data_IF_662430261297
#
_entry.id   IF_662430261297
#
_cell.length_a   1.000
_cell.length_b   1.000
_cell.length_c   1.000
_cell.angle_alpha   90.00
_cell.angle_beta   90.00
_cell.angle_gamma   90.00
#
_symmetry.space_group_name_H-M   'P 1'
#
loop_
_entity.id
_entity.type
_entity.pdbx_description
1 polymer ?
#
# COMPACT_ATOMS: atom_id res chain seq x y z
N UNK A 1 1.44 -14.46 -20.23
CA UNK A 1 1.95 -13.89 -19.66
C UNK A 1 3.42 -13.37 -19.45
N UNK A 2 3.65 -12.39 -19.21
CA UNK A 2 4.87 -11.56 -19.47
C UNK A 2 6.23 -12.59 -18.52
N UNK A 3 7.22 -13.03 -19.20
CA UNK A 3 8.15 -13.81 -18.33
C UNK A 3 8.65 -13.36 -17.05
N UNK A 4 9.26 -12.07 -17.14
CA UNK A 4 9.44 -11.43 -15.92
C UNK A 4 8.37 -11.73 -14.89
N UNK A 5 7.15 -10.82 -15.00
CA UNK A 5 5.69 -11.31 -14.42
C UNK A 5 6.04 -12.89 -13.35
N UNK A 6 5.89 -13.60 -14.38
CA UNK A 6 6.53 -15.34 -14.06
C UNK A 6 7.65 -15.84 -13.48
N UNK A 7 8.30 -14.88 -13.29
CA UNK A 7 9.80 -15.04 -12.58
C UNK A 7 9.34 -14.84 -11.30
N UNK A 8 8.98 -13.49 -11.16
CA UNK A 8 8.50 -12.71 -9.86
C UNK A 8 7.70 -13.52 -9.25
N UNK A 9 6.70 -14.13 -9.37
CA UNK A 9 5.40 -14.76 -8.92
C UNK A 9 6.04 -16.53 -8.66
N UNK A 10 7.05 -17.31 -9.48
CA UNK A 10 7.50 -18.06 -9.48
C UNK A 10 8.54 -17.51 -7.79
N UNK A 11 9.27 -16.97 -8.16
CA UNK A 11 9.96 -16.46 -6.76
C UNK A 11 9.26 -16.01 -5.72
N UNK A 12 8.52 -15.18 -5.73
CA UNK A 12 7.37 -15.37 -4.12
C UNK A 12 6.76 -16.81 -3.64
N UNK A 13 6.61 -17.24 -4.45
CA UNK A 13 6.26 -19.02 -4.39
C UNK A 13 7.25 -19.92 -3.57
N UNK A 14 8.14 -19.42 -4.18
CA UNK A 14 9.52 -20.53 -4.02
C UNK A 14 9.86 -20.26 -2.34
N UNK A 15 9.88 -18.58 -2.25
CA UNK A 15 10.14 -18.11 -0.94
C UNK A 15 8.71 -18.62 0.36
N UNK A 16 9.36 -19.91 0.63
CA UNK A 16 7.73 -20.28 1.42
C UNK A 16 7.05 -19.92 2.04
N UNK A 17 6.16 -19.43 1.68
CA UNK A 17 4.80 -19.13 2.71
C UNK A 17 4.32 -20.78 3.16
N UNK A 18 4.74 -21.25 4.27
CA UNK A 18 4.94 -22.25 4.98
C UNK A 18 3.15 -22.30 5.98
N UNK A 19 2.31 -22.38 5.60
CA UNK A 19 1.13 -22.57 6.49
C UNK A 19 1.41 -22.50 8.01
N UNK A 20 2.77 -23.16 8.23
CA UNK A 20 2.95 -22.78 9.65
C UNK A 20 3.27 -21.44 10.14
N UNK A 21 3.95 -20.26 9.47
CA UNK A 21 4.13 -19.12 9.49
C UNK A 21 2.52 -18.30 9.68
N UNK A 22 1.51 -18.55 8.47
CA UNK A 22 0.39 -17.76 8.71
C UNK A 22 -0.25 -18.04 9.80
N UNK A 23 -0.04 -19.19 10.39
CA UNK A 23 -0.95 -19.23 12.30
C UNK A 23 -0.24 -18.72 13.32
N UNK A 24 0.79 -17.87 13.32
CA UNK A 24 1.83 -17.78 14.06
C UNK A 24 1.28 -15.52 14.63
N UNK A 25 0.43 -15.19 13.48
CA UNK A 25 0.27 -13.94 13.46
C UNK A 25 -0.84 -13.77 14.11
N UNK A 26 -1.66 -14.54 14.06
CA UNK A 26 -2.91 -14.86 14.84
C UNK A 26 -2.71 -14.46 16.89
N UNK A 27 -1.97 -15.30 17.55
CA UNK A 27 -1.80 -15.48 18.74
C UNK A 27 -1.30 -14.60 19.76
N UNK A 28 -1.01 -13.25 20.47
CA UNK A 28 -0.36 -13.03 21.14
C UNK A 28 -1.23 -11.60 21.79
N UNK A 29 -2.65 -11.72 21.95
CA UNK A 29 -3.09 -10.58 22.55
C UNK A 29 -3.44 -10.80 24.47
N UNK A 30 -2.30 -11.36 25.20
CA UNK A 30 -3.03 -11.81 26.06
C UNK A 30 -2.79 -10.26 27.41
N UNK A 31 -3.76 -10.12 28.02
CA UNK A 31 -3.28 -8.86 28.94
C UNK A 31 -2.37 -9.23 30.00
N UNK A 32 -2.18 -7.62 29.98
CA UNK A 32 -1.54 -6.96 31.33
C UNK A 32 -2.20 -6.30 31.77
N UNK A 33 -2.91 -5.80 32.88
CA UNK A 33 -3.23 -4.22 33.31
C UNK A 33 -1.70 -4.39 34.16
N UNK A 34 -1.12 -2.87 34.45
CA UNK A 34 -0.81 -2.22 35.29
C UNK A 34 -0.88 -1.15 35.46
N UNK A 35 -1.30 0.13 36.38
CA UNK A 35 -1.39 1.22 36.88
C UNK A 35 -0.09 2.37 37.05
N UNK A 36 -0.20 3.36 36.22
CA UNK A 36 0.54 4.44 36.90
C UNK A 36 1.50 5.66 36.41
N UNK A 37 0.96 6.83 36.33
CA UNK A 37 1.78 7.79 36.16
C UNK A 37 1.54 8.13 35.13
N UNK A 38 1.26 10.21 34.87
CA UNK A 38 0.63 10.94 33.78
C UNK A 38 2.09 11.24 33.15
N UNK A 39 2.02 11.13 31.70
CA UNK A 39 1.98 12.27 30.81
C UNK A 39 1.45 12.56 29.78
N UNK A 40 1.01 13.61 29.88
CA UNK A 40 0.08 14.19 29.17
C UNK A 40 0.55 14.77 27.62
N UNK A 41 0.72 13.40 27.08
CA UNK A 41 0.86 13.36 25.10
C UNK A 41 -0.40 12.82 24.39
N UNK A 42 -0.52 13.93 23.94
CA UNK A 42 -2.10 13.90 23.00
C UNK A 42 -2.25 12.69 21.86
N UNK A 43 -2.95 11.66 23.17
CA UNK A 43 -4.06 10.49 22.70
C UNK A 43 -4.99 11.11 21.85
N UNK A 44 -5.06 10.33 20.85
CA UNK A 44 -6.00 10.29 19.88
C UNK A 44 -7.67 10.25 20.98
N UNK A 45 -8.45 11.29 20.55
CA UNK A 45 -9.69 11.09 21.58
C UNK A 45 -10.17 10.06 21.59
N UNK A 46 -10.87 9.36 22.79
CA UNK A 46 -11.20 8.22 23.06
C UNK A 46 -12.47 7.81 22.36
N UNK A 47 -12.73 6.83 21.16
CA UNK A 47 -14.25 6.80 20.99
C UNK A 47 -15.41 7.19 21.63
N UNK A 48 -16.89 7.92 21.10
CA UNK A 48 -17.59 8.19 21.92
C UNK A 48 -18.20 6.26 22.95
N UNK A 49 -18.42 7.17 24.00
CA UNK A 49 -19.20 5.65 24.77
C UNK A 49 -20.42 5.09 24.24
N UNK A 50 -20.60 4.31 22.97
CA UNK A 50 -21.44 3.46 22.55
C UNK A 50 -20.63 2.76 21.03
N UNK A 51 -19.52 3.47 20.98
CA UNK A 51 -17.98 3.03 19.72
C UNK A 51 -19.15 2.86 18.49
N UNK A 52 -17.91 2.95 17.21
CA UNK A 52 -18.56 2.69 16.16
C UNK A 52 -19.68 1.47 16.01
N UNK A 53 -19.88 0.31 17.02
CA UNK A 53 -21.50 -0.48 17.20
C UNK A 53 -22.44 0.35 16.84
N UNK A 54 -22.32 1.27 17.21
CA UNK A 54 -23.89 2.03 17.16
C UNK A 54 -24.36 2.73 15.52
N UNK A 55 -23.30 2.91 15.42
CA UNK A 55 -23.38 3.89 13.72
C UNK A 55 -23.94 3.13 12.79
N UNK A 56 -25.34 3.29 12.15
CA UNK A 56 -26.46 2.46 11.59
C UNK A 56 -25.69 2.26 10.26
N UNK A 57 -25.33 1.96 9.63
CA UNK A 57 -24.96 1.86 8.27
C UNK A 57 -25.97 2.76 7.25
N UNK A 58 -25.27 3.90 6.81
CA UNK A 58 -26.04 4.55 5.85
C UNK A 58 -27.24 3.70 5.10
N UNK A 59 -28.88 4.31 4.75
CA UNK A 59 -29.50 3.61 3.30
C UNK A 59 -28.63 3.88 1.74
N UNK A 60 -28.87 2.77 1.61
CA UNK A 60 -27.83 2.16 0.15
C UNK A 60 -28.63 3.05 -0.99
N UNK A 61 -28.35 4.01 -1.68
CA UNK A 61 -29.00 4.99 -2.60
C UNK A 61 -28.42 4.63 -4.12
N UNK A 62 -27.55 2.92 -4.34
CA UNK A 62 -27.11 2.58 -5.29
C UNK A 62 -28.54 2.05 -6.52
N UNK A 63 -29.22 2.12 -6.28
CA UNK A 63 -30.57 1.72 -7.17
C UNK A 63 -31.15 3.31 -7.30
N UNK A 64 -30.91 4.26 -6.96
CA UNK A 64 -31.73 5.30 -7.56
C UNK A 64 -30.45 5.95 -7.70
N UNK A 65 -29.55 6.13 -7.67
CA UNK A 65 -28.50 7.01 -7.76
C UNK A 65 -26.55 6.07 -8.34
N UNK A 66 -26.74 5.73 -9.77
CA UNK A 66 -25.82 5.21 -10.50
C UNK A 66 -24.56 6.09 -10.65
N UNK A 67 -23.83 6.17 -9.60
CA UNK A 67 -22.92 6.83 -9.48
C UNK A 67 -21.21 5.84 -8.37
N UNK A 68 -20.24 6.15 -8.51
CA UNK A 68 -19.23 6.00 -7.48
C UNK A 68 -17.74 6.60 -7.10
N UNK A 69 -17.72 7.34 -6.32
CA UNK A 69 -16.88 8.02 -6.18
C UNK A 69 -15.42 7.27 -5.77
N UNK A 70 -14.54 7.14 -6.06
CA UNK A 70 -13.49 6.50 -6.07
C UNK A 70 -11.80 7.15 -5.83
N UNK A 71 -11.59 7.20 -4.62
CA UNK A 71 -9.71 7.35 -4.38
C UNK A 71 -9.15 6.32 -4.27
N UNK A 72 -8.08 6.31 -5.19
CA UNK A 72 -6.95 5.72 -5.98
C UNK A 72 -5.66 5.90 -5.60
N UNK A 73 -4.53 5.25 -5.90
CA UNK A 73 -3.66 5.56 -5.84
C UNK A 73 -3.00 6.27 -7.20
N UNK A 74 -1.74 6.85 -6.97
CA UNK A 74 -1.48 7.31 -9.13
C UNK A 74 -0.87 6.44 -9.59
N UNK A 75 -1.56 6.17 -10.80
CA UNK A 75 -1.51 5.41 -12.49
C UNK A 75 -1.88 3.91 -11.86
N UNK A 76 -2.30 3.83 -11.10
CA UNK A 76 -3.46 2.46 -10.87
C UNK A 76 -4.58 2.36 -12.04
N UNK A 77 -4.68 2.74 -12.33
CA UNK A 77 -5.27 2.47 -13.88
C UNK A 77 -5.10 2.98 -15.22
N UNK A 78 -5.52 2.38 -16.08
CA UNK A 78 -5.09 3.07 -17.82
C UNK A 78 -5.28 4.41 -17.99
N UNK A 79 -4.66 4.86 -18.08
CA UNK A 79 -5.17 6.30 -18.69
C UNK A 79 -4.85 6.90 -20.36
N UNK A 80 -5.76 7.26 -20.83
CA UNK A 80 -5.15 7.76 -22.63
C UNK A 80 -5.07 9.02 -22.73
N UNK A 81 -3.89 9.19 -22.52
CA UNK A 81 -3.39 11.07 -22.90
C UNK A 81 -4.31 11.72 -23.79
N UNK A 82 -4.61 11.02 -25.30
CA UNK A 82 -5.57 11.31 -26.22
C UNK A 82 -6.35 12.10 -25.69
N UNK A 83 -7.92 10.78 -25.49
CA UNK A 83 -9.03 11.34 -25.09
C UNK A 83 -9.06 11.76 -23.38
N UNK A 84 -7.49 11.92 -22.82
CA UNK A 84 -7.82 12.33 -21.59
C UNK A 84 -8.88 11.39 -20.49
N UNK A 85 -8.97 10.28 -21.01
CA UNK A 85 -9.79 9.64 -19.76
C UNK A 85 -9.30 8.54 -19.88
N UNK A 86 -10.15 7.26 -18.82
CA UNK A 86 -9.94 6.01 -18.51
C UNK A 86 -10.37 5.32 -19.20
N UNK A 87 -10.03 4.39 -19.91
CA UNK A 87 -10.74 3.75 -21.20
C UNK A 87 -11.30 2.38 -20.01
N UNK A 88 -10.71 1.59 -19.20
CA UNK A 88 -11.32 1.02 -18.27
C UNK A 88 -12.74 1.34 -17.44
N UNK A 89 -12.74 2.62 -17.17
CA UNK A 89 -13.89 3.01 -16.49
C UNK A 89 -15.32 3.33 -17.38
N UNK A 90 -14.86 3.70 -18.35
CA UNK A 90 -15.49 3.75 -19.83
C UNK A 90 -16.87 2.49 -20.42
N UNK A 91 -15.33 1.77 -20.38
CA UNK A 91 -16.00 0.37 -20.23
C UNK A 91 -17.27 -0.42 -19.10
N UNK A 92 -16.73 0.10 -18.05
CA UNK A 92 -17.57 -0.49 -17.08
C UNK A 92 -19.02 0.20 -16.88
N UNK A 93 -18.72 1.68 -17.16
CA UNK A 93 -20.22 2.73 -17.43
C UNK A 93 -20.93 2.10 -18.54
N UNK A 94 -20.30 1.67 -19.89
CA UNK A 94 -20.95 1.14 -20.24
C UNK A 94 -21.55 0.07 -20.68
N UNK A 95 -20.62 -1.01 -19.42
CA UNK A 95 -21.54 -2.47 -19.25
C UNK A 95 -22.43 -2.03 -17.85
N UNK A 96 -22.67 -1.09 -17.32
CA UNK A 96 -23.50 -1.02 -15.88
C UNK A 96 -24.12 0.08 -15.97
N UNK A 97 -23.64 1.21 -16.68
CA UNK A 97 -24.62 2.29 -16.66
C UNK A 97 -24.02 3.45 -15.48
N UNK A 98 -23.53 2.84 -14.00
CA UNK A 98 -22.43 3.40 -13.25
C UNK A 98 -21.04 4.18 -13.52
N UNK A 99 -21.49 5.60 -12.90
CA UNK A 99 -20.69 6.48 -13.52
C UNK A 99 -19.11 6.69 -12.61
N UNK A 100 -18.11 6.29 -12.55
CA UNK A 100 -17.29 6.56 -11.50
C UNK A 100 -16.71 7.85 -11.67
N UNK A 101 -16.70 8.69 -10.98
CA UNK A 101 -15.87 9.60 -10.48
C UNK A 101 -14.51 9.52 -9.39
N UNK A 102 -13.52 9.24 -10.33
CA UNK A 102 -12.06 8.40 -10.34
C UNK A 102 -11.01 9.66 -9.65
N UNK A 103 -10.62 9.28 -8.78
CA UNK A 103 -9.56 10.53 -7.97
C UNK A 103 -8.00 10.11 -7.50
N UNK A 104 -6.86 10.57 -7.89
CA UNK A 104 -5.97 10.00 -7.15
C UNK A 104 -5.05 10.43 -6.29
N UNK A 105 -5.72 10.49 -5.09
CA UNK A 105 -6.18 11.13 -3.97
C UNK A 105 -5.04 10.69 -2.66
N UNK A 106 -4.58 9.44 -3.46
CA UNK A 106 -4.20 8.34 -2.10
C UNK A 106 -2.60 8.53 -2.32
N UNK A 107 -1.49 9.30 -1.82
CA UNK A 107 0.26 9.29 -2.17
C UNK A 107 0.72 8.32 -0.98
N UNK A 108 -0.01 7.96 0.12
CA UNK A 108 0.70 7.08 1.31
C UNK A 108 -0.46 6.93 2.25
N UNK A 109 -0.45 5.49 2.57
CA UNK A 109 -1.62 5.13 3.48
C UNK A 109 -1.78 5.47 5.15
N UNK A 110 -0.31 6.50 6.06
CA UNK A 110 -0.76 6.58 7.02
C UNK A 110 -1.45 8.41 6.82
N UNK A 111 -0.64 8.82 6.00
CA UNK A 111 -1.30 10.64 5.03
C UNK A 111 -2.66 10.49 5.01
N UNK A 112 -3.39 9.66 4.08
CA UNK A 112 -4.29 9.41 3.53
C UNK A 112 -5.71 8.81 5.02
N UNK A 113 -5.29 7.72 5.47
CA UNK A 113 -5.88 7.59 6.96
C UNK A 113 -5.85 8.66 7.77
N UNK A 114 -5.12 9.15 8.15
CA UNK A 114 -5.00 10.69 9.13
C UNK A 114 -6.02 11.68 8.69
N UNK A 115 -6.06 11.54 6.91
CA UNK A 115 -7.21 12.76 6.57
C UNK A 115 -9.13 12.11 7.03
N UNK A 116 -9.05 11.18 6.28
CA UNK A 116 -10.24 10.51 6.66
C UNK A 116 -10.70 10.04 7.98
N UNK A 117 -9.92 9.60 8.32
CA UNK A 117 -10.00 8.57 9.74
C UNK A 117 -11.00 9.62 10.65
N UNK A 118 -11.10 10.39 11.22
CA UNK A 118 -11.44 11.38 12.08
C UNK A 118 -12.61 11.58 11.76
N UNK A 119 -13.10 11.67 10.31
CA UNK A 119 -14.60 12.10 9.52
C UNK A 119 -15.46 10.83 9.82
N UNK A 120 -14.83 9.31 9.39
CA UNK A 120 -15.23 8.62 9.54
C UNK A 120 -15.93 7.94 10.57
N UNK A 121 -14.51 8.16 11.55
CA UNK A 121 -15.38 8.18 13.41
C UNK A 121 -16.68 9.30 13.55
N UNK A 122 -16.58 10.38 13.03
CA UNK A 122 -17.64 11.30 13.50
C UNK A 122 -19.06 10.84 12.62
N UNK A 123 -18.81 9.28 11.74
CA UNK A 123 -20.12 9.22 10.84
C UNK A 123 -20.12 10.50 9.65
N UNK A 124 -19.16 11.18 9.74
CA UNK A 124 -19.43 12.11 8.19
C UNK A 124 -18.84 11.47 6.86
N UNK A 125 -19.74 12.21 6.08
CA UNK A 125 -18.98 11.48 5.12
C UNK A 125 -17.80 12.12 4.41
N UNK A 126 -17.14 11.13 3.95
CA UNK A 126 -15.96 11.43 3.19
C UNK A 126 -15.81 11.85 1.42
N UNK A 127 -16.99 11.93 0.96
CA UNK A 127 -17.38 11.98 -0.38
C UNK A 127 -16.64 10.73 -1.06
N UNK A 128 -16.30 9.43 -1.20
CA UNK A 128 -15.77 8.53 -1.22
C UNK A 128 -16.76 7.33 -0.93
N UNK A 129 -16.95 6.74 -2.06
CA UNK A 129 -17.88 5.04 -2.10
C UNK A 129 -16.84 3.79 -1.73
N UNK A 130 -15.46 4.46 -2.54
CA UNK A 130 -14.08 3.14 -2.62
C UNK A 130 -13.35 4.07 -2.18
N UNK A 131 -12.25 3.47 -1.19
CA UNK A 131 -11.28 3.85 -1.39
C UNK A 131 -9.78 2.92 -1.20
N UNK A 132 -8.98 2.77 -1.68
CA UNK A 132 -8.08 1.85 -1.65
C UNK A 132 -6.09 1.55 -0.57
N UNK A 133 -6.15 0.45 -0.19
CA UNK A 133 -5.54 0.78 1.07
C UNK A 133 -4.68 -0.35 1.25
N UNK A 134 -3.37 0.05 1.49
CA UNK A 134 -2.23 -1.59 1.46
C UNK A 134 -2.54 -2.32 2.65
N UNK A 135 -2.66 -3.98 3.05
CA UNK A 135 -3.03 -4.58 3.88
C UNK A 135 -3.15 -4.54 5.18
N UNK A 136 -1.97 -3.51 5.81
CA UNK A 136 -1.40 -3.21 6.97
C UNK A 136 -2.52 -2.14 7.68
N UNK A 137 -2.71 -1.44 6.66
CA UNK A 137 -3.56 -0.33 6.48
C UNK A 137 -4.88 -0.66 6.82
N UNK A 138 -5.52 -1.75 5.89
CA UNK A 138 -7.01 -2.52 5.36
C UNK A 138 -6.91 -2.80 6.96
N UNK A 139 -6.15 -4.04 7.11
CA UNK A 139 -6.44 -4.48 8.68
C UNK A 139 -6.85 -3.30 9.50
N UNK A 140 -5.74 -2.41 9.49
CA UNK A 140 -5.88 -0.98 10.58
C UNK A 140 -7.82 -0.58 10.34
N UNK A 141 -7.89 -0.07 8.87
CA UNK A 141 -9.54 0.15 9.14
C UNK A 141 -10.60 -0.63 9.48
N UNK A 142 -10.39 -2.09 9.12
CA UNK A 142 -10.90 -2.85 9.57
C UNK A 142 -11.20 -3.22 11.22
N UNK A 143 -10.11 -2.75 12.28
CA UNK A 143 -9.85 -3.30 12.99
C UNK A 143 -10.95 -1.52 14.12
N UNK A 144 -10.78 -0.65 13.07
CA UNK A 144 -11.19 0.53 13.47
C UNK A 144 -12.96 0.77 13.45
N UNK A 145 -13.06 -0.33 12.54
CA UNK A 145 -14.92 -0.05 11.60
C UNK A 145 -14.84 0.93 10.73
N UNK A 146 -14.12 1.02 9.95
CA UNK A 146 -14.17 2.43 9.65
C UNK A 146 -14.81 2.24 7.97
N UNK A 147 -14.78 0.86 7.52
CA UNK A 147 -15.39 -0.10 6.02
C UNK A 147 -16.67 -0.52 6.42
N UNK A 148 -17.34 -1.10 5.54
CA UNK A 148 -19.26 -1.09 5.09
C UNK A 148 -17.90 -3.37 4.78
N UNK A 149 -19.16 -4.21 5.49
CA UNK A 149 -18.88 -5.62 4.93
C UNK A 149 -18.86 -5.34 3.13
N UNK A 150 -18.83 -5.99 2.73
CA UNK A 150 -18.55 -6.60 1.20
C UNK A 150 -19.47 -7.94 0.87
N UNK A 151 -20.42 -7.92 0.33
CA UNK A 151 -20.88 -9.10 0.02
C UNK A 151 -20.33 -10.10 -1.10
N UNK A 152 -19.44 -10.86 -1.15
CA UNK A 152 -18.78 -11.60 -1.72
C UNK A 152 -19.96 -12.21 -2.40
N UNK A 153 -20.60 -12.63 -2.38
CA UNK A 153 -22.27 -13.14 -3.48
C UNK A 153 -22.39 -12.61 -4.29
N UNK A 154 -22.23 -10.80 -4.60
CA UNK A 154 -22.38 -10.34 -5.25
C UNK A 154 -21.82 -10.08 -6.34
N UNK A 155 -20.42 -11.06 -5.96
CA UNK A 155 -19.20 -10.46 -6.87
C UNK A 155 -18.66 -11.78 -7.57
N UNK A 156 -19.33 -12.76 -8.08
CA UNK A 156 -19.16 -14.24 -8.47
C UNK A 156 -17.84 -14.16 -9.14
N UNK A 157 -17.43 -12.87 -9.98
CA UNK A 157 -16.30 -12.70 -10.77
C UNK A 157 -14.94 -12.67 -9.85
N UNK A 158 -14.98 -11.85 -8.51
CA UNK A 158 -14.10 -11.86 -7.75
C UNK A 158 -13.66 -13.35 -7.26
N UNK A 159 -14.55 -13.86 -6.43
CA UNK A 159 -14.76 -15.61 -5.99
C UNK A 159 -14.75 -16.33 -6.72
N UNK A 160 -14.34 -16.26 -8.12
CA UNK A 160 -13.87 -16.83 -9.71
C UNK A 160 -12.37 -17.11 -9.29
N UNK A 161 -11.71 -15.57 -10.16
CA UNK A 161 -10.41 -15.43 -10.70
C UNK A 161 -9.42 -15.18 -9.03
N UNK A 162 -10.23 -14.60 -7.76
CA UNK A 162 -8.84 -14.19 -6.85
C UNK A 162 -8.00 -15.66 -6.64
N UNK A 163 -6.99 -15.47 -7.03
CA UNK A 163 -6.09 -16.29 -6.32
C UNK A 163 -6.14 -16.52 -4.38
N UNK A 164 -6.10 -18.12 -4.56
CA UNK A 164 -6.15 -18.87 -3.17
C UNK A 164 -5.01 -17.90 -1.76
N UNK A 165 -3.96 -17.35 -2.24
CA UNK A 165 -3.14 -17.36 -1.40
C UNK A 165 -3.75 -15.24 -0.88
N UNK A 166 -4.54 -15.03 -2.19
CA UNK A 166 -4.97 -13.50 -1.54
C UNK A 166 -6.33 -13.83 -1.13
N UNK A 167 -7.23 -15.08 -0.83
CA UNK A 167 -8.27 -15.22 -0.40
C UNK A 167 -8.22 -15.67 0.68
N UNK A 168 -7.05 -15.54 1.54
CA UNK A 168 -7.23 -16.30 2.69
C UNK A 168 -6.34 -15.77 3.72
N UNK A 169 -6.27 -14.05 3.90
CA UNK A 169 -5.84 -13.36 4.36
C UNK A 169 -6.14 -13.12 5.88
N UNK A 170 -5.19 -13.44 7.28
CA UNK A 170 -5.44 -13.33 8.46
C UNK A 170 -5.82 -11.97 8.77
N UNK A 171 -6.06 -11.16 8.55
CA UNK A 171 -6.97 -9.71 9.03
C UNK A 171 -8.05 -9.63 7.96
N UNK A 172 -8.42 -10.38 7.43
CA UNK A 172 -9.66 -10.31 6.95
C UNK A 172 -10.27 -11.80 6.17
N UNK A 173 -10.29 -12.87 7.03
CA UNK A 173 -10.46 -14.26 6.93
C UNK A 173 -11.85 -14.20 6.02
N UNK A 174 -11.65 -14.76 4.34
CA UNK A 174 -13.05 -14.84 3.54
C UNK A 174 -13.38 -13.35 2.62
N UNK A 175 -12.47 -11.98 2.59
CA UNK A 175 -12.63 -10.82 2.29
C UNK A 175 -14.31 -10.58 2.59
N UNK A 176 -14.56 -10.28 3.48
CA UNK A 176 -15.69 -9.48 4.00
C UNK A 176 -15.68 -8.03 3.64
N UNK A 177 -14.77 -7.78 4.24
CA UNK A 177 -14.37 -6.00 3.97
C UNK A 177 -13.64 -5.52 2.96
N UNK A 178 -12.72 -6.17 2.36
CA UNK A 178 -11.53 -5.94 1.34
C UNK A 178 -11.63 -6.88 0.12
N UNK A 179 -11.29 -6.32 -0.69
CA UNK A 179 -10.63 -7.12 -1.90
C UNK A 179 -9.60 -6.73 -2.49
N UNK A 180 -8.29 -7.70 -2.91
CA UNK A 180 -7.59 -7.23 -3.19
C UNK A 180 -7.43 -6.80 -4.79
N UNK A 181 -7.17 -5.62 -5.03
CA UNK A 181 -6.72 -5.20 -5.98
C UNK A 181 -5.87 -5.30 -7.20
N UNK A 182 -4.47 -4.90 -6.56
CA UNK A 182 -3.22 -5.00 -7.27
C UNK A 182 -2.31 -5.63 -5.57
N UNK A 183 -0.76 -5.90 -6.36
CA UNK A 183 0.02 -6.54 -5.44
C UNK A 183 1.53 -6.38 -6.40
N UNK A 184 2.41 -6.34 -5.55
CA UNK A 184 4.36 -6.06 -5.79
C UNK A 184 4.90 -6.21 -5.05
N UNK A 185 6.09 -5.53 -5.29
CA UNK A 185 7.08 -5.29 -4.40
C UNK A 185 7.68 -3.80 -4.29
N UNK A 186 8.38 -3.67 -2.91
CA UNK A 186 9.36 -2.99 -2.89
C UNK A 186 10.43 -3.44 -2.89
N UNK A 187 11.19 -2.36 -3.31
CA UNK A 187 12.99 -2.72 -3.64
C UNK A 187 13.59 -1.82 -4.13
N UNK A 188 14.61 -1.73 -4.93
CA UNK A 188 15.41 -0.66 -5.51
C UNK A 188 15.17 -0.55 -7.01
N UNK A 189 14.70 0.64 -6.95
CA UNK A 189 14.75 1.12 -8.81
C UNK A 189 16.09 1.65 -8.96
N UNK A 190 16.61 1.62 -9.95
CA UNK A 190 17.75 2.51 -10.56
C UNK A 190 17.88 2.54 -12.12
N UNK A 191 18.54 3.73 -12.41
CA UNK A 191 19.02 4.13 -13.93
C UNK A 191 19.96 2.93 -14.18
N UNK A 192 20.39 2.14 -14.63
CA UNK A 192 21.70 1.49 -14.81
C UNK A 192 22.62 2.22 -15.53
N UNK A 193 22.26 3.25 -16.55
CA UNK A 193 23.08 4.14 -17.29
C UNK A 193 23.34 5.03 -16.21
N UNK A 194 22.72 5.84 -15.91
CA UNK A 194 23.51 7.10 -14.83
C UNK A 194 24.27 6.44 -13.80
N UNK A 195 23.49 5.34 -13.01
CA UNK A 195 24.47 4.66 -11.83
C UNK A 195 25.58 4.35 -12.39
N UNK A 196 25.99 3.98 -13.34
CA UNK A 196 26.93 3.29 -14.43
C UNK A 196 27.51 1.41 -14.21
N UNK A 197 26.54 1.39 -12.98
CA UNK A 197 26.70 -0.29 -12.79
C UNK A 197 25.25 -1.08 -12.30
N UNK A 198 25.38 -2.41 -11.58
CA UNK A 198 24.78 -3.12 -11.25
C UNK A 198 24.31 -2.91 -9.79
N UNK A 199 23.16 -2.76 -9.30
CA UNK A 199 22.53 -2.37 -8.39
C UNK A 199 22.05 -4.09 -7.39
N UNK A 200 22.67 -4.56 -6.50
CA UNK A 200 22.76 -5.62 -5.87
C UNK A 200 21.69 -6.12 -4.47
N UNK A 201 22.35 -5.08 -3.68
CA UNK A 201 22.20 -4.78 -2.46
C UNK A 201 21.52 -3.60 -2.09
N UNK A 202 21.02 -2.96 -1.06
CA UNK A 202 21.07 -2.19 -0.15
C UNK A 202 22.36 -0.84 0.03
N UNK A 203 23.14 -1.76 0.30
CA UNK A 203 24.92 -1.29 0.56
C UNK A 203 25.48 -0.50 -0.44
N UNK A 204 24.96 -1.07 -2.18
CA UNK A 204 25.19 -0.69 -3.55
C UNK A 204 24.50 1.27 -3.46
N UNK A 205 23.58 1.34 -2.38
CA UNK A 205 23.18 3.10 -2.44
C UNK A 205 24.12 3.91 -1.95
N UNK A 206 24.89 3.31 -1.16
CA UNK A 206 25.52 4.49 0.30
C UNK A 206 26.98 4.66 -0.77
N UNK A 207 26.78 4.65 -1.86
CA UNK A 207 28.46 5.33 -2.39
C UNK A 207 28.33 6.68 -3.04
N UNK A 208 30.02 7.34 -2.54
CA UNK A 208 29.84 8.81 -2.91
C UNK A 208 29.44 9.51 -4.20
N UNK A 209 29.57 8.39 -5.29
CA UNK A 209 28.72 9.24 -6.59
C UNK A 209 27.41 8.97 -6.57
N UNK A 210 26.42 8.34 -5.30
CA UNK A 210 24.97 8.67 -5.78
C UNK A 210 24.62 9.36 -4.89
N UNK A 211 25.53 10.25 -3.89
CA UNK A 211 24.99 11.25 -2.76
C UNK A 211 24.16 12.19 -3.29
N UNK A 212 23.35 12.71 -2.53
CA UNK A 212 22.32 13.09 -3.20
C UNK A 212 20.87 12.65 -4.23
N UNK A 213 21.47 11.36 -4.77
CA UNK A 213 20.77 10.89 -5.90
C UNK A 213 19.59 9.93 -5.29
N UNK A 214 19.79 9.34 -4.13
CA UNK A 214 18.42 8.48 -3.64
C UNK A 214 17.15 9.07 -3.30
N UNK A 215 16.31 8.33 -3.17
CA UNK A 215 14.96 8.37 -2.91
C UNK A 215 14.40 7.64 -1.55
N UNK A 216 13.86 7.53 -1.23
CA UNK A 216 13.23 5.94 -0.51
C UNK A 216 11.58 7.04 -0.01
N UNK A 217 10.69 5.71 -0.16
CA UNK A 217 9.13 5.84 0.16
C UNK A 217 9.32 6.19 1.59
N UNK A 218 8.10 7.14 2.04
CA UNK A 218 7.57 7.76 3.49
C UNK A 218 6.72 5.99 3.59
N UNK A 219 6.05 5.52 3.16
CA UNK A 219 5.92 4.12 3.46
C UNK A 219 6.92 3.44 4.07
N UNK A 220 6.76 3.80 5.34
CA UNK A 220 7.77 3.04 6.57
C UNK A 220 7.93 1.65 6.51
N UNK A 221 7.10 0.88 6.26
CA UNK A 221 7.24 -0.35 6.36
C UNK A 221 7.74 -0.88 5.02
N UNK A 222 7.77 -0.58 3.83
CA UNK A 222 8.67 -0.58 2.92
C UNK A 222 9.99 -0.22 3.12
N UNK A 223 10.90 0.81 3.54
CA UNK A 223 11.96 1.20 3.68
C UNK A 223 12.31 0.56 4.82
N UNK A 224 11.56 0.72 6.14
CA UNK A 224 12.68 0.36 7.16
C UNK A 224 12.78 -1.16 7.22
N UNK A 225 11.34 -1.80 6.88
CA UNK A 225 11.45 -3.37 6.42
C UNK A 225 12.60 -3.58 5.78
N UNK A 226 12.91 -3.01 4.78
CA UNK A 226 13.73 -2.86 3.71
C UNK A 226 15.49 -2.98 4.84
N UNK A 227 15.77 -2.15 5.21
CA UNK A 227 16.16 -2.13 5.98
C UNK A 227 17.11 -2.35 6.92
N UNK A 228 15.78 -3.10 7.92
CA UNK A 228 15.65 -4.25 8.42
C UNK A 228 16.57 -5.41 8.25
N UNK A 229 15.39 -5.97 6.74
CA UNK A 229 16.37 -7.16 6.48
C UNK A 229 17.62 -6.87 5.75
N UNK A 230 18.28 -5.54 5.15
CA UNK A 230 19.26 -5.37 5.49
C UNK A 230 20.59 -5.80 6.50
N UNK A 231 19.82 -5.58 7.24
CA UNK A 231 20.76 -5.64 8.89
C UNK A 231 20.09 -6.82 9.32
N UNK A 232 19.85 -8.05 8.82
CA UNK A 232 20.04 -9.16 8.92
C UNK A 232 18.67 -9.86 9.46
N UNK A 233 17.89 -8.87 9.82
CA UNK A 233 16.32 -9.28 10.68
C UNK A 233 15.53 -9.46 9.91
N UNK A 234 14.89 -11.14 9.61
CA UNK A 234 13.78 -10.99 9.24
C UNK A 234 12.75 -10.72 9.49
N UNK A 235 12.07 -10.05 8.66
CA UNK A 235 10.65 -9.17 8.91
C UNK A 235 9.44 -10.27 9.23
N UNK A 236 9.67 -11.58 8.62
CA UNK A 236 8.06 -12.67 9.26
C UNK A 236 8.48 -12.87 10.29
N UNK A 237 9.76 -12.74 11.07
CA UNK A 237 9.56 -13.30 12.49
C UNK A 237 9.04 -12.17 13.42
N UNK A 238 8.93 -12.90 14.55
CA UNK A 238 9.28 -12.19 15.69
C UNK A 238 10.78 -11.15 16.09
N UNK A 239 10.21 -9.59 16.08
CA UNK A 239 11.30 -8.63 16.31
C UNK A 239 10.80 -7.13 17.00
N UNK A 240 11.69 -6.61 17.70
CA UNK A 240 11.68 -5.75 18.76
C UNK A 240 11.59 -4.64 18.37
N UNK A 241 11.56 -3.77 19.70
CA UNK A 241 11.62 -2.14 19.03
C UNK A 241 13.38 -1.88 18.75
N UNK A 242 13.93 -2.85 19.14
CA UNK A 242 15.17 -2.36 19.43
C UNK A 242 15.95 -2.50 17.73
N UNK A 243 15.29 -3.56 17.24
CA UNK A 243 15.52 -3.54 16.01
C UNK A 243 14.94 -2.56 14.69
N UNK A 244 14.05 -2.40 15.73
CA UNK A 244 13.03 -1.38 14.33
C UNK A 244 13.64 0.40 14.28
N UNK A 245 14.15 0.68 15.97
CA UNK A 245 14.90 1.63 16.09
C UNK A 245 16.53 2.01 15.83
N UNK A 246 17.00 0.70 15.22
CA UNK A 246 18.27 0.78 14.24
C UNK A 246 18.15 0.82 13.25
N UNK A 247 17.19 0.39 12.72
CA UNK A 247 16.64 0.36 11.23
C UNK A 247 16.27 1.86 10.87
N UNK A 248 15.30 2.88 11.64
CA UNK A 248 15.32 4.30 11.48
C UNK A 248 16.79 5.05 11.68
N UNK A 249 17.12 4.82 12.65
CA UNK A 249 18.73 5.19 13.27
C UNK A 249 19.33 5.45 11.68
N UNK A 250 19.49 4.37 11.11
CA UNK A 250 20.02 4.37 9.95
C UNK A 250 19.97 5.37 8.63
N UNK A 251 18.73 4.89 8.20
CA UNK A 251 18.21 5.96 7.92
C UNK A 251 17.96 7.34 8.16
N UNK A 252 18.19 8.17 9.06
CA UNK A 252 18.15 9.29 9.98
C UNK A 252 20.02 9.50 9.25
N UNK A 253 20.51 8.66 9.48
CA UNK A 253 22.09 8.65 9.34
C UNK A 253 22.39 9.10 8.00
N UNK A 254 21.67 8.27 7.06
CA UNK A 254 21.77 8.38 5.80
C UNK A 254 21.19 9.75 5.19
N UNK A 255 20.20 10.45 5.43
CA UNK A 255 19.23 11.38 5.74
C UNK A 255 21.31 12.63 5.92
N UNK A 256 21.63 12.58 7.33
CA UNK A 256 22.49 13.51 7.60
C UNK A 256 23.79 13.59 6.85
N UNK A 257 23.78 12.55 6.11
CA UNK A 257 25.45 11.97 5.45
C UNK A 257 25.06 12.88 3.98
N UNK A 258 23.76 13.03 3.36
CA UNK A 258 23.19 13.29 2.69
C UNK A 258 23.09 12.88 1.17
N UNK A 259 22.71 11.20 1.50
CA UNK A 259 22.73 10.52 0.26
C UNK A 259 21.73 9.71 0.22
N UNK A 260 20.64 10.31 1.17
CA UNK A 260 19.23 10.47 1.20
C UNK A 260 18.31 12.29 0.68
N UNK A 261 17.94 12.34 -0.36
CA UNK A 261 17.66 13.43 -0.91
C UNK A 261 16.24 13.38 -0.71
N UNK A 262 15.53 12.71 -0.56
CA UNK A 262 13.94 13.07 -0.10
C UNK A 262 13.28 11.47 0.10
N UNK A 263 12.10 11.76 1.13
CA UNK A 263 11.49 10.76 1.53
C UNK A 263 10.56 11.29 0.97
N UNK A 264 9.92 9.86 0.51
CA UNK A 264 7.92 10.74 -0.48
C UNK A 264 7.34 9.34 -0.54
N UNK A 265 5.73 9.56 -0.75
CA UNK A 265 5.14 8.28 -1.44
C UNK A 265 5.27 8.46 -2.92
N UNK A 266 4.00 8.54 -3.77
CA UNK A 266 4.39 7.95 -5.33
C UNK A 266 5.29 9.47 -6.03
N UNK A 267 4.69 10.70 -5.53
CA UNK A 267 5.64 11.56 -6.12
C UNK A 267 7.05 11.26 -6.11
N UNK A 268 7.94 10.32 -5.81
CA UNK A 268 9.02 10.09 -5.99
C UNK A 268 9.49 9.72 -7.41
N UNK A 269 8.68 8.95 -7.94
CA UNK A 269 8.48 9.44 -9.60
C UNK A 269 9.17 10.15 -10.37
N UNK A 270 8.44 11.55 -10.13
CA UNK A 270 9.04 12.78 -10.78
C UNK A 270 10.34 12.97 -10.56
N UNK A 271 10.93 13.02 -9.54
CA UNK A 271 12.84 12.98 -8.78
C UNK A 271 13.60 11.73 -9.77
N UNK A 272 13.02 10.52 -10.14
CA UNK A 272 13.41 9.98 -10.88
C UNK A 272 13.26 10.06 -12.76
N UNK A 273 12.39 10.32 -12.84
CA UNK A 273 11.84 11.36 -14.27
C UNK A 273 12.68 12.43 -14.81
N UNK A 274 12.91 13.25 -13.86
CA UNK A 274 13.53 14.62 -13.78
C UNK A 274 15.22 14.61 -13.67
N UNK A 275 15.54 13.18 -13.36
CA UNK A 275 17.00 13.11 -13.41
C UNK A 275 17.44 13.38 -11.71
N UNK A 276 16.68 14.12 -10.88
CA UNK A 276 16.76 14.48 -9.86
C UNK A 276 17.73 13.14 -8.36
N UNK A 277 16.78 12.42 -8.75
CA UNK A 277 17.17 11.18 -8.21
C UNK A 277 17.79 10.35 -9.47
N UNK A 278 18.30 9.12 -9.21
CA UNK A 278 18.95 8.12 -10.02
C UNK A 278 18.58 6.25 -9.71
N UNK A 279 18.73 6.50 -8.60
CA UNK A 279 18.27 5.38 -7.61
C UNK A 279 17.41 5.55 -6.10
N UNK A 280 16.90 4.46 -5.51
CA UNK A 280 15.91 4.63 -4.65
C UNK A 280 15.06 3.29 -4.16
N UNK A 281 14.87 3.36 -2.89
CA UNK A 281 13.60 2.30 -2.65
C UNK A 281 12.01 2.73 -3.23
N UNK A 282 11.96 1.71 -3.76
CA UNK A 282 10.88 2.45 -5.11
C UNK A 282 9.82 0.70 -4.83
N UNK A 283 8.58 1.14 -5.49
CA UNK A 283 8.01 0.11 -5.56
C UNK A 283 7.86 -0.48 -7.13
N UNK A 284 7.67 -1.66 -7.48
CA UNK A 284 7.98 -2.59 -8.77
C UNK A 284 7.54 -1.77 -9.76
N UNK A 285 6.06 -1.91 -9.89
CA UNK A 285 5.52 -1.45 -10.73
C UNK A 285 5.72 0.11 -11.39
N UNK A 286 6.00 1.12 -10.79
CA UNK A 286 6.55 1.98 -10.63
C UNK A 286 7.71 2.19 -11.53
N UNK A 287 8.56 1.58 -11.33
CA UNK A 287 9.82 1.17 -12.31
C UNK A 287 9.34 0.67 -13.81
N UNK A 288 8.66 -0.60 -14.01
CA UNK A 288 7.99 -0.30 -15.40
C UNK A 288 7.64 0.64 -16.30
N UNK A 289 6.62 1.15 -15.07
CA UNK A 289 5.84 2.50 -15.66
C UNK A 289 6.80 3.49 -16.42
N UNK A 290 7.91 3.60 -15.72
CA UNK A 290 8.65 4.76 -16.03
C UNK A 290 9.74 4.46 -16.84
N UNK A 291 10.09 3.08 -16.88
CA UNK A 291 10.71 2.42 -18.23
C UNK A 291 9.82 2.50 -19.22
N UNK A 292 8.37 2.43 -19.10
CA UNK A 292 7.90 2.41 -20.76
C UNK A 292 7.68 3.52 -21.13
N UNK A 293 7.04 4.50 -20.15
CA UNK A 293 6.57 6.56 -20.76
C UNK A 293 7.22 6.98 -20.87
N UNK A 294 9.14 6.79 -20.43
CA UNK A 294 10.44 7.72 -20.67
C UNK A 294 10.85 6.76 -21.95
N UNK A 295 10.53 5.65 -22.80
CA UNK A 295 11.11 4.64 -23.30
C UNK A 295 12.69 4.41 -23.16
N UNK A 296 13.15 4.17 -21.82
CA UNK A 296 14.43 4.18 -21.54
C UNK A 296 14.24 2.86 -20.62
N UNK A 297 15.41 1.79 -21.68
CA UNK A 297 15.01 0.54 -21.09
C UNK A 297 16.55 0.10 -19.85
N UNK A 298 17.25 1.42 -19.52
CA UNK A 298 18.28 1.76 -18.47
C UNK A 298 17.38 1.39 -17.04
N UNK A 299 16.31 1.66 -16.71
CA UNK A 299 15.58 1.64 -15.38
C UNK A 299 15.48 -0.08 -15.46
N UNK A 300 15.95 -0.30 -14.27
CA UNK A 300 15.82 -1.53 -13.83
C UNK A 300 15.49 -1.71 -12.14
N UNK A 301 14.53 -2.85 -11.43
CA UNK A 301 13.92 -3.09 -10.60
C UNK A 301 14.85 -4.09 -10.32
N UNK A 302 15.20 -4.55 -8.69
CA UNK A 302 15.66 -5.19 -8.03
C UNK A 302 15.54 -5.54 -6.42
N UNK A 303 15.15 -6.94 -6.48
CA UNK A 303 15.12 -6.96 -5.37
C UNK A 303 16.42 -7.49 -4.35
N UNK A 304 16.59 -6.50 -3.32
CA UNK A 304 17.58 -6.15 -2.94
C UNK A 304 18.28 -8.27 -2.52
N UNK A 305 19.57 -8.76 -2.49
CA UNK A 305 20.09 -9.34 -1.74
C UNK A 305 19.39 -10.41 -0.29
N UNK A 306 19.41 -9.11 0.63
CA UNK A 306 18.63 -9.07 1.85
C UNK A 306 17.37 -9.34 2.07
N UNK A 307 16.44 -9.15 0.90
CA UNK A 307 15.08 -9.21 0.27
C UNK A 307 14.15 -7.82 0.19
N UNK A 308 13.00 -7.97 -0.01
CA UNK A 308 12.02 -6.76 -0.18
C UNK A 308 10.65 -6.89 0.03
N UNK A 309 9.90 -6.12 0.10
CA UNK A 309 8.82 -6.18 0.86
C UNK A 309 7.59 -6.11 0.14
N UNK A 310 6.77 -7.41 0.06
CA UNK A 310 5.69 -7.40 -0.89
C UNK A 310 4.56 -6.77 -0.22
N UNK A 311 3.75 -6.48 -1.24
CA UNK A 311 2.41 -5.66 -0.48
C UNK A 311 1.54 -6.25 -1.31
N UNK A 312 -0.04 -5.79 -0.77
CA UNK A 312 -1.39 -6.58 -1.61
C UNK A 312 -1.81 -4.63 -1.14
N UNK A 313 -2.84 -4.45 -1.75
CA UNK A 313 -3.80 -3.46 -2.01
C UNK A 313 -5.29 -3.73 -2.48
N UNK A 314 -5.94 -3.05 -1.47
CA UNK A 314 -7.45 -3.55 -1.52
C UNK A 314 -8.61 -2.90 -1.61
N UNK A 315 -9.19 -2.62 -2.08
CA UNK A 315 -10.58 -2.43 -2.16
C UNK A 315 -11.08 -2.18 -1.06
N UNK A 316 -11.90 -1.64 -0.69
CA UNK A 316 -12.38 -0.92 0.60
C UNK A 316 -14.00 -0.18 0.51
N UNK A 317 -15.00 -0.07 0.96
CA UNK A 317 -16.26 0.73 1.49
C UNK A 317 -16.04 1.64 2.21
N UNK A 318 -16.05 2.96 2.11
CA UNK A 318 -16.03 3.50 4.06
C UNK A 318 -17.75 3.16 4.65
N UNK A 319 -17.48 3.36 5.78
CA UNK A 319 -18.84 2.88 6.80
C UNK A 319 -19.43 4.15 6.37
N UNK A 320 -19.41 5.32 6.18
CA UNK A 320 -20.29 6.26 5.73
C UNK A 320 -20.90 6.50 3.92
N UNK A 321 -20.31 5.35 3.25
CA UNK A 321 -20.58 5.29 1.89
C UNK A 321 -22.40 4.83 1.56
N UNK A 322 -22.98 5.32 0.84
CA UNK A 322 -24.20 5.56 0.43
C UNK A 322 -24.26 4.63 -0.92
N UNK A 323 -23.34 4.23 -1.84
CA UNK A 323 -23.43 3.64 -3.16
C UNK A 323 -22.71 2.31 -2.94
N UNK A 324 -22.83 1.35 -1.60
CA UNK A 324 -21.93 0.47 -1.37
C UNK A 324 -22.41 -0.86 -2.33
N UNK A 325 -23.44 -1.21 -2.86
CA UNK A 325 -24.20 -2.20 -4.23
C UNK A 325 -23.45 -1.61 -5.69
N UNK A 326 -23.12 -0.09 -6.01
CA UNK A 326 -22.68 0.48 -6.81
C UNK A 326 -20.66 0.13 -6.70
N UNK A 327 -20.14 -0.02 -5.63
CA UNK A 327 -18.79 0.27 -5.33
C UNK A 327 -18.57 -1.42 -5.62
#
# INVERSE_FOLDING_TARGET
ADPQVAAIVEAAQSTAFTRRNLMRWGIGAGVVGAAGLGTAGCAPPKPPAGGINSLKLPKDLSAEQKIVNWANWTAYLDFDEKTKSYPTLNEFYKRTGIKVSYSEDIEDNDAYYAKIAPQLRAGQSIDRDLFVFTDWMAARVIRDRLCQPMQLINMPNVAKNMLDPLRMVSFDPGRNESITWQSGFAGIGYNRKKVGREIKSLDDLWTDDLKGKITVLSEFRDTIGIVMQSQGVDITSDWGKSEFEKAVAFVEEKIKQGYIRKVKGNSYMEDLTSGNAWAGITWSGDIFILAADTKDPNWEFVIPESGGTLWSDNFMVPITSQHRANA
#
